data_IF_133974733650
#
_entry.id   IF_133974733650
#
_cell.length_a   1.000
_cell.length_b   1.000
_cell.length_c   1.000
_cell.angle_alpha   90.00
_cell.angle_beta   90.00
_cell.angle_gamma   90.00
#
_symmetry.space_group_name_H-M   'P 1'
#
loop_
_entity.id
_entity.type
_entity.pdbx_description
1 polymer ?
#
# COMPACT_ATOMS: atom_id res chain seq x y z
N UNK A 1 -34.25 -17.33 0.31
CA UNK A 1 -32.99 -17.45 -0.30
C UNK A 1 -33.64 -16.50 -1.48
N UNK A 2 -34.07 -16.30 -1.68
CA UNK A 2 -33.55 -14.48 -2.96
C UNK A 2 -33.38 -13.34 -1.96
N UNK A 3 -33.90 -13.42 -0.44
CA UNK A 3 -33.63 -12.22 0.41
C UNK A 3 -32.58 -12.40 1.00
N UNK A 4 -31.44 -13.14 1.17
CA UNK A 4 -30.40 -13.74 1.68
C UNK A 4 -28.97 -12.99 0.37
N UNK A 5 -29.41 -13.32 -0.63
CA UNK A 5 -28.38 -13.05 -1.95
C UNK A 5 -28.23 -11.37 -2.29
N UNK A 6 -29.85 -11.17 -2.14
CA UNK A 6 -30.28 -9.49 -2.26
C UNK A 6 -28.93 -8.55 -0.74
N UNK A 7 -28.65 -8.82 0.56
CA UNK A 7 -28.18 -8.48 1.12
C UNK A 7 -26.83 -9.16 1.44
N UNK A 8 -26.47 -10.01 0.83
CA UNK A 8 -24.94 -10.15 0.60
C UNK A 8 -24.72 -9.34 -0.56
N UNK A 9 -25.21 -8.86 -1.43
CA UNK A 9 -24.92 -7.54 -2.20
C UNK A 9 -24.59 -6.74 -2.02
N UNK A 10 -25.85 -6.06 -1.10
CA UNK A 10 -25.67 -4.72 -0.24
C UNK A 10 -24.46 -4.99 0.82
N UNK A 11 -23.63 -6.02 1.69
CA UNK A 11 -22.61 -6.25 2.31
C UNK A 11 -21.72 -6.05 1.39
N UNK A 12 -21.46 -6.69 0.09
CA UNK A 12 -20.83 -6.62 -0.52
C UNK A 12 -20.19 -5.28 -1.00
N UNK A 13 -21.22 -4.27 -1.46
CA UNK A 13 -20.91 -3.16 -2.05
C UNK A 13 -20.14 -2.03 -1.00
N UNK A 14 -20.38 -2.40 0.57
CA UNK A 14 -19.69 -1.84 1.64
C UNK A 14 -18.00 -2.15 1.81
N UNK A 15 -17.45 -3.11 0.82
CA UNK A 15 -16.23 -3.63 0.93
C UNK A 15 -15.35 -3.18 -0.15
N UNK A 16 -14.77 -2.66 0.58
CA UNK A 16 -13.28 -2.12 -0.30
C UNK A 16 -12.63 -2.86 -1.27
N UNK A 17 -12.27 -4.03 -1.52
CA UNK A 17 -12.18 -5.37 -2.46
C UNK A 17 -13.00 -5.09 -3.75
N UNK A 18 -14.74 -4.66 -3.56
CA UNK A 18 -15.40 -5.33 -4.46
C UNK A 18 -16.07 -3.78 -4.72
N UNK A 19 -15.25 -2.66 -4.63
CA UNK A 19 -15.60 -1.76 -5.27
C UNK A 19 -15.26 -1.08 -6.67
N UNK A 20 -16.17 -0.20 -7.05
CA UNK A 20 -16.20 -0.25 -8.63
C UNK A 20 -16.70 -1.45 -9.42
N UNK A 21 -17.09 -2.50 -8.99
CA UNK A 21 -17.73 -4.07 -9.89
C UNK A 21 -19.23 -3.40 -10.36
N UNK A 22 -19.45 -4.06 -11.05
CA UNK A 22 -21.15 -3.77 -11.80
C UNK A 22 -21.80 -4.74 -11.13
N UNK A 23 -23.28 -4.57 -11.00
CA UNK A 23 -24.15 -5.25 -10.56
C UNK A 23 -23.95 -6.19 -10.76
N UNK A 24 -23.87 -6.85 -12.17
CA UNK A 24 -23.67 -7.92 -12.69
C UNK A 24 -22.60 -8.95 -11.83
N UNK A 25 -21.37 -8.43 -12.16
CA UNK A 25 -19.96 -8.79 -11.21
C UNK A 25 -20.35 -9.27 -9.68
N UNK A 26 -21.03 -8.54 -8.88
CA UNK A 26 -21.40 -8.16 -7.73
C UNK A 26 -22.79 -9.60 -7.06
N UNK A 27 -23.25 -9.46 -8.45
CA UNK A 27 -23.98 -10.75 -8.04
C UNK A 27 -23.61 -11.99 -8.45
N UNK A 28 -22.34 -12.09 -9.13
CA UNK A 28 -21.41 -13.14 -9.65
C UNK A 28 -21.01 -13.79 -8.10
N UNK A 29 -19.99 -12.61 -7.64
CA UNK A 29 -19.62 -12.90 -6.00
C UNK A 29 -20.65 -13.32 -5.40
N UNK A 30 -21.77 -12.22 -5.31
CA UNK A 30 -22.92 -12.88 -4.12
C UNK A 30 -23.20 -14.79 -4.10
N UNK A 31 -23.57 -14.79 -5.33
CA UNK A 31 -23.93 -16.43 -5.67
C UNK A 31 -22.79 -17.38 -5.24
N UNK A 32 -21.64 -17.18 -5.22
CA UNK A 32 -20.56 -18.08 -4.14
C UNK A 32 -19.99 -17.23 -2.62
N UNK A 33 -20.89 -16.60 -2.85
CA UNK A 33 -20.42 -16.13 -0.43
C UNK A 33 -21.48 -16.83 0.03
N UNK A 34 -20.97 -17.26 1.05
CA UNK A 34 -21.84 -17.61 2.21
C UNK A 34 -21.78 -16.77 3.45
N UNK A 35 -22.77 -16.95 4.16
CA UNK A 35 -22.44 -16.21 5.81
C UNK A 35 -22.43 -17.01 6.62
N UNK A 36 -21.18 -16.66 7.18
CA UNK A 36 -21.18 -17.43 8.55
C UNK A 36 -21.11 -16.96 10.06
N UNK A 37 -22.24 -17.22 10.69
CA UNK A 37 -22.02 -16.44 11.90
C UNK A 37 -21.37 -17.15 12.92
N UNK A 38 -20.59 -16.62 14.37
CA UNK A 38 -19.44 -17.15 14.94
C UNK A 38 -20.50 -16.20 16.50
N UNK A 39 -20.44 -17.38 17.24
CA UNK A 39 -20.56 -16.28 18.55
C UNK A 39 -19.29 -15.87 19.37
N UNK A 40 -19.41 -15.09 20.35
CA UNK A 40 -18.29 -14.64 21.04
C UNK A 40 -17.37 -15.63 21.86
N UNK A 41 -16.08 -15.44 21.68
CA UNK A 41 -15.11 -16.37 22.25
C UNK A 41 -15.14 -17.52 21.15
N UNK A 42 -15.64 -17.79 20.28
CA UNK A 42 -15.49 -18.63 19.52
C UNK A 42 -14.47 -18.51 18.39
N UNK A 43 -13.39 -19.74 18.16
CA UNK A 43 -12.56 -19.42 16.98
C UNK A 43 -13.10 -19.85 15.52
N UNK A 44 -12.63 -18.97 14.65
CA UNK A 44 -12.76 -19.47 13.14
C UNK A 44 -11.55 -20.96 12.75
N UNK A 45 -12.12 -22.17 12.62
CA UNK A 45 -11.45 -22.94 11.89
C UNK A 45 -10.39 -22.90 10.89
N UNK A 46 -9.53 -22.13 10.70
CA UNK A 46 -8.82 -22.21 9.50
C UNK A 46 -8.30 -23.13 8.91
N UNK A 47 -8.24 -23.76 7.70
CA UNK A 47 -7.78 -24.41 7.39
C UNK A 47 -6.31 -24.64 7.58
N UNK A 48 -5.69 -25.75 7.57
CA UNK A 48 -4.05 -25.62 7.98
C UNK A 48 -3.26 -25.87 6.34
N UNK A 49 -3.98 -26.11 5.35
CA UNK A 49 -3.14 -26.07 3.72
C UNK A 49 -3.82 -24.58 3.15
N UNK A 50 -2.98 -24.96 2.08
CA UNK A 50 -2.75 -23.59 0.89
C UNK A 50 -4.23 -23.33 0.67
N UNK A 51 -5.21 -24.01 0.89
CA UNK A 51 -6.59 -23.55 1.02
C UNK A 51 -7.81 -22.40 1.74
N UNK A 52 -6.94 -21.72 2.09
CA UNK A 52 -7.29 -20.98 2.59
C UNK A 52 -8.93 -19.89 2.44
N UNK A 53 -10.11 -19.81 3.01
CA UNK A 53 -10.96 -19.32 2.38
C UNK A 53 -11.26 -17.58 2.82
N UNK A 54 -11.63 -17.36 1.78
CA UNK A 54 -11.50 -15.11 1.63
C UNK A 54 -12.97 -15.10 2.98
N UNK A 55 -12.59 -14.18 3.73
CA UNK A 55 -13.39 -13.80 4.84
C UNK A 55 -13.53 -12.80 4.91
N UNK A 56 -14.55 -12.13 4.73
CA UNK A 56 -14.95 -9.97 5.31
C UNK A 56 -15.95 -9.72 6.38
N UNK A 57 -15.93 -9.44 7.11
CA UNK A 57 -16.71 -9.02 8.05
C UNK A 57 -17.46 -8.05 7.86
N UNK A 58 -18.56 -8.82 8.02
CA UNK A 58 -20.27 -8.00 7.97
C UNK A 58 -20.50 -7.47 9.25
N UNK A 59 -20.49 -7.97 9.69
CA UNK A 59 -21.08 -6.92 11.32
C UNK A 59 -19.89 -7.85 12.33
N UNK A 60 -19.50 -7.07 13.77
CA UNK A 60 -18.98 -7.98 14.80
C UNK A 60 -17.84 -7.20 14.92
N UNK A 61 -16.84 -8.11 15.34
CA UNK A 61 -15.28 -7.74 15.93
C UNK A 61 -14.47 -9.13 15.99
N UNK A 62 -13.08 -9.32 15.05
CA UNK A 62 -12.47 -10.58 15.21
C UNK A 62 -11.44 -10.10 15.73
N UNK A 63 -10.58 -10.98 16.76
CA UNK A 63 -9.08 -10.95 16.93
C UNK A 63 -8.19 -11.53 16.18
N UNK A 64 -7.51 -10.94 15.35
CA UNK A 64 -6.36 -12.01 14.43
C UNK A 64 -4.83 -12.13 15.26
N UNK A 65 -4.77 -13.26 15.48
CA UNK A 65 -3.78 -13.77 16.43
C UNK A 65 -2.56 -14.30 15.38
N UNK A 66 -1.33 -13.77 14.66
CA UNK A 66 -0.37 -14.77 14.47
C UNK A 66 0.27 -15.96 15.02
N UNK A 67 0.31 -17.10 14.93
CA UNK A 67 1.18 -18.15 15.10
C UNK A 67 2.36 -17.96 15.39
N UNK A 68 3.41 -17.93 15.74
CA UNK A 68 4.72 -17.71 15.62
C UNK A 68 5.59 -18.69 17.02
N UNK A 69 6.62 -19.60 16.32
CA UNK A 69 7.23 -20.04 17.17
C UNK A 69 7.87 -20.14 18.73
N UNK A 70 7.42 -18.71 18.98
CA UNK A 70 7.71 -18.55 20.26
C UNK A 70 6.58 -17.73 20.66
N UNK A 71 5.81 -17.02 20.45
CA UNK A 71 4.96 -16.26 21.45
C UNK A 71 3.69 -16.16 20.00
N UNK A 72 2.85 -16.27 21.11
CA UNK A 72 1.37 -15.88 19.89
C UNK A 72 1.55 -14.12 20.30
N UNK A 73 1.20 -13.54 18.68
CA UNK A 73 1.02 -11.83 19.01
C UNK A 73 -0.34 -11.63 18.68
N UNK A 74 -0.66 -10.91 19.28
CA UNK A 74 -2.53 -10.44 18.81
C UNK A 74 -2.08 -9.41 17.53
N UNK A 75 -2.24 -9.24 16.54
CA UNK A 75 -1.76 -8.56 15.17
C UNK A 75 -2.77 -7.40 15.03
N UNK A 76 -3.80 -7.76 15.40
CA UNK A 76 -5.02 -6.42 15.14
C UNK A 76 -6.54 -6.84 15.12
N UNK A 77 -7.08 -6.26 16.06
CA UNK A 77 -8.95 -6.70 15.87
C UNK A 77 -9.27 -6.38 14.44
N UNK A 78 -10.05 -6.97 13.62
CA UNK A 78 -10.78 -7.00 12.50
C UNK A 78 -12.06 -6.02 12.79
N UNK A 79 -12.72 -5.21 12.14
CA UNK A 79 -14.31 -4.72 12.41
C UNK A 79 -15.05 -4.61 11.25
N UNK A 80 -15.98 -4.05 11.19
CA UNK A 80 -16.83 -4.02 10.20
C UNK A 80 -15.96 -3.45 8.99
N UNK A 81 -16.25 -4.05 7.82
CA UNK A 81 -15.66 -4.24 6.50
C UNK A 81 -14.16 -4.88 5.87
N UNK A 82 -13.72 -4.84 7.59
CA UNK A 82 -12.56 -5.29 7.16
C UNK A 82 -12.68 -7.22 6.77
N UNK A 83 -11.01 -8.03 6.42
CA UNK A 83 -10.89 -8.68 5.41
C UNK A 83 -9.98 -9.55 5.27
N UNK A 84 -9.79 -11.25 5.48
CA UNK A 84 -8.58 -11.79 5.84
C UNK A 84 -9.00 -12.80 4.72
N UNK A 85 -7.63 -13.33 4.48
CA UNK A 85 -7.37 -15.07 3.30
C UNK A 85 -7.44 -14.81 2.09
N UNK A 86 -7.34 -13.79 1.77
CA UNK A 86 -6.52 -13.10 0.22
C UNK A 86 -5.31 -13.36 -0.01
N UNK A 87 -4.95 -12.95 1.27
CA UNK A 87 -3.30 -13.09 0.73
C UNK A 87 -2.79 -14.52 0.58
N UNK A 88 -3.04 -15.30 0.97
CA UNK A 88 -2.57 -16.56 0.06
C UNK A 88 -2.90 -16.84 -1.16
N UNK A 89 -3.99 -16.33 -1.73
CA UNK A 89 -4.35 -16.60 -3.18
C UNK A 89 -3.59 -15.86 -4.01
N UNK A 90 -3.50 -14.34 -3.17
CA UNK A 90 -2.86 -13.13 -4.32
C UNK A 90 -1.36 -12.93 -3.70
N UNK A 91 -0.74 -13.06 -2.72
CA UNK A 91 1.01 -13.15 -2.65
C UNK A 91 2.03 -14.56 -2.66
N UNK A 92 0.53 -15.73 -2.06
CA UNK A 92 1.48 -16.78 -2.26
C UNK A 92 1.67 -17.00 -0.27
N UNK A 93 1.37 -16.19 0.65
CA UNK A 93 1.95 -15.98 2.05
C UNK A 93 0.96 -17.27 2.53
N UNK A 94 2.03 -17.45 3.15
CA UNK A 94 2.03 -19.49 4.09
C UNK A 94 1.91 -18.42 5.77
N UNK A 95 1.35 -17.74 6.29
CA UNK A 95 1.07 -17.17 7.80
C UNK A 95 0.14 -17.89 8.32
N UNK A 96 -0.09 -18.63 9.57
CA UNK A 96 -0.83 -19.61 9.87
C UNK A 96 -1.40 -18.47 11.00
N UNK A 97 -3.11 -18.22 10.86
CA UNK A 97 -3.31 -17.45 12.00
C UNK A 97 -4.69 -17.79 12.79
N UNK A 98 -4.51 -17.55 13.86
CA UNK A 98 -5.75 -17.89 14.77
C UNK A 98 -7.17 -16.89 14.93
N UNK A 99 -8.08 -16.97 14.46
CA UNK A 99 -9.62 -16.01 14.67
C UNK A 99 -10.41 -16.24 16.07
N UNK A 100 -10.39 -15.73 16.75
CA UNK A 100 -11.55 -15.29 17.64
C UNK A 100 -12.51 -14.30 17.58
N UNK A 101 -13.61 -14.06 18.00
CA UNK A 101 -14.57 -13.43 17.72
C UNK A 101 -14.71 -12.78 19.24
N UNK A 102 -14.61 -11.62 19.00
CA UNK A 102 -14.18 -10.56 20.13
C UNK A 102 -16.04 -10.06 20.70
N UNK A 103 -16.49 -10.04 19.59
CA UNK A 103 -18.55 -10.04 19.92
C UNK A 103 -19.12 -10.61 18.56
N UNK A 104 -19.92 -11.20 18.75
CA UNK A 104 -21.36 -12.09 17.99
C UNK A 104 -21.33 -11.40 16.86
N UNK A 105 -20.45 -12.41 15.45
CA UNK A 105 -19.97 -11.75 14.28
C UNK A 105 -20.49 -12.44 13.19
N UNK A 106 -20.59 -12.03 12.24
CA UNK A 106 -21.14 -12.22 10.34
C UNK A 106 -19.95 -12.19 10.01
N UNK A 107 -19.80 -13.05 9.33
CA UNK A 107 -18.46 -12.94 7.90
C UNK A 107 -19.23 -13.45 7.33
N UNK A 108 -18.74 -13.04 6.06
CA UNK A 108 -19.01 -13.10 4.66
C UNK A 108 -17.75 -14.11 4.37
N UNK A 109 -18.01 -15.69 3.14
CA UNK A 109 -16.99 -16.67 3.03
C UNK A 109 -17.29 -16.43 1.66
N UNK A 110 -16.25 -16.95 0.95
CA UNK A 110 -15.59 -17.50 -0.48
C UNK A 110 -14.56 -18.33 -0.02
N UNK A 111 -15.01 -19.82 -0.89
CA UNK A 111 -14.01 -21.07 -0.72
C UNK A 111 -12.92 -20.07 -1.71
N UNK A 112 -11.36 -20.82 -0.97
CA UNK A 112 -10.59 -20.76 -1.98
C UNK A 112 -10.51 -20.93 -3.71
N UNK A 113 -11.12 -22.04 -3.96
CA UNK A 113 -11.37 -22.39 -5.37
C UNK A 113 -12.24 -21.41 -6.12
N UNK A 114 -12.73 -21.14 -5.64
CA UNK A 114 -14.10 -20.27 -5.83
C UNK A 114 -13.65 -18.69 -6.26
N UNK A 115 -12.75 -18.02 -5.07
CA UNK A 115 -12.14 -16.91 -4.71
C UNK A 115 -11.16 -17.06 -6.29
N UNK A 116 -10.42 -18.16 -6.53
CA UNK A 116 -9.34 -17.82 -7.41
C UNK A 116 -10.00 -18.29 -9.25
N UNK A 117 -11.32 -18.55 -9.09
CA UNK A 117 -12.46 -18.60 -10.49
C UNK A 117 -12.45 -17.03 -10.28
N UNK A 118 -13.19 -16.20 -9.24
CA UNK A 118 -13.61 -15.05 -9.34
C UNK A 118 -12.41 -13.58 -10.16
N UNK A 119 -10.94 -14.23 -9.10
CA UNK A 119 -10.17 -13.56 -9.83
C UNK A 119 -9.41 -14.04 -11.11
N UNK A 120 -10.00 -14.73 -12.05
CA UNK A 120 -9.77 -14.80 -13.58
C UNK A 120 -10.92 -14.29 -14.15
N UNK A 121 -11.70 -14.66 -13.89
CA UNK A 121 -13.33 -13.94 -14.45
C UNK A 121 -13.21 -12.17 -14.14
N UNK A 122 -12.89 -11.87 -13.40
CA UNK A 122 -13.11 -10.05 -12.63
C UNK A 122 -11.57 -9.75 -12.83
N UNK A 123 -10.96 -9.36 -13.28
CA UNK A 123 -9.54 -8.43 -13.23
C UNK A 123 -9.26 -7.53 -12.24
N UNK A 124 -10.72 -6.68 -12.72
CA UNK A 124 -10.74 -5.62 -11.23
C UNK A 124 -10.75 -6.15 -10.10
N UNK A 125 -11.23 -6.89 -9.89
CA UNK A 125 -11.30 -7.62 -8.16
C UNK A 125 -10.23 -8.03 -7.88
N UNK A 126 -9.35 -8.45 -8.66
CA UNK A 126 -7.56 -8.88 -8.50
C UNK A 126 -6.58 -7.92 -8.31
N UNK A 127 -7.10 -6.76 -9.00
CA UNK A 127 -6.27 -5.96 -8.45
C UNK A 127 -6.75 -5.15 -7.66
N UNK A 128 -7.79 -4.60 -7.20
CA UNK A 128 -8.15 -4.06 -5.97
C UNK A 128 -7.50 -4.66 -4.84
N UNK A 129 -7.68 -6.32 -4.61
CA UNK A 129 -7.11 -7.20 -3.84
C UNK A 129 -5.76 -6.67 -3.77
N UNK A 130 -4.97 -6.96 -4.86
CA UNK A 130 -3.44 -7.20 -5.22
C UNK A 130 -3.01 -5.73 -4.08
N UNK A 131 -3.60 -4.40 -4.71
CA UNK A 131 -3.16 -3.03 -4.06
C UNK A 131 -3.92 -2.65 -2.69
N UNK A 132 -4.45 -3.52 -1.96
CA UNK A 132 -4.84 -3.52 -0.67
C UNK A 132 -4.11 -4.43 0.06
N UNK A 133 -3.92 -5.47 -0.37
CA UNK A 133 -2.96 -6.52 0.22
C UNK A 133 -1.37 -5.79 0.34
N UNK A 134 -0.43 -5.25 -0.77
CA UNK A 134 0.60 -4.71 -0.50
C UNK A 134 0.60 -3.93 0.53
N UNK A 135 -0.46 -2.72 0.61
CA UNK A 135 -0.98 -1.50 1.53
C UNK A 135 -0.67 -2.60 3.35
N UNK A 136 -1.30 -3.63 3.25
CA UNK A 136 -1.72 -4.44 4.57
C UNK A 136 0.03 -4.97 4.70
N UNK A 137 0.00 -5.30 3.50
CA UNK A 137 2.01 -6.16 3.85
C UNK A 137 2.78 -4.85 4.37
N UNK A 138 2.91 -3.86 3.56
CA UNK A 138 3.88 -2.31 4.32
C UNK A 138 3.15 -2.60 5.56
N UNK A 139 2.24 -2.06 6.20
CA UNK A 139 1.42 -1.90 7.38
C UNK A 139 2.34 -2.84 8.37
N UNK A 140 2.30 -4.22 8.11
CA UNK A 140 2.73 -5.23 9.08
C UNK A 140 4.00 -5.24 9.15
N UNK A 141 5.19 -4.42 8.12
CA UNK A 141 6.26 -4.37 8.11
C UNK A 141 6.94 -3.20 8.51
N UNK A 142 5.99 -2.35 8.98
CA UNK A 142 6.39 -1.06 9.44
C UNK A 142 6.07 -0.28 11.02
N UNK A 143 6.01 0.62 11.39
CA UNK A 143 5.27 0.62 12.73
C UNK A 143 4.88 2.40 12.35
N UNK A 144 3.94 2.23 12.30
CA UNK A 144 2.75 3.85 12.00
C UNK A 144 2.40 4.51 13.26
N UNK A 145 3.82 4.47 14.34
CA UNK A 145 3.42 4.68 15.52
C UNK A 145 2.43 6.57 15.54
N UNK A 146 2.53 7.07 14.47
CA UNK A 146 2.40 8.63 13.92
C UNK A 146 1.03 8.76 13.52
N UNK A 147 0.13 7.37 13.39
CA UNK A 147 -1.02 7.54 12.65
C UNK A 147 -2.07 7.66 13.84
N UNK A 148 -2.83 8.56 14.14
CA UNK A 148 -3.75 8.80 15.11
C UNK A 148 -5.32 7.74 14.67
N UNK A 149 -5.48 7.29 16.22
CA UNK A 149 -6.68 6.26 16.09
C UNK A 149 -7.92 6.37 14.84
N UNK A 150 -8.10 7.58 14.57
CA UNK A 150 -9.38 7.62 13.72
C UNK A 150 -9.13 8.36 12.43
N UNK A 151 -7.55 7.71 11.79
CA UNK A 151 -7.03 8.21 10.79
C UNK A 151 -7.27 6.74 10.47
N UNK A 152 -7.65 6.83 9.18
CA UNK A 152 -7.60 5.12 7.90
C UNK A 152 -6.22 5.67 7.30
N UNK A 153 -5.32 4.84 7.09
CA UNK A 153 -4.24 4.42 5.87
C UNK A 153 -4.84 3.48 4.48
N UNK A 154 -5.20 4.54 3.28
CA UNK A 154 -5.72 3.71 2.29
C UNK A 154 -4.86 3.19 1.48
N UNK A 155 -3.43 4.00 1.39
CA UNK A 155 -2.67 2.95 0.80
C UNK A 155 -1.07 3.47 1.19
N UNK A 156 -0.37 2.27 0.88
CA UNK A 156 0.99 2.66 1.28
C UNK A 156 2.00 1.91 0.23
N UNK A 157 3.05 3.12 -0.48
CA UNK A 157 3.52 2.45 -1.57
C UNK A 157 4.98 2.69 -1.45
N UNK A 158 5.73 2.21 -2.14
CA UNK A 158 7.26 2.21 -2.00
C UNK A 158 8.22 2.52 -4.07
N UNK A 159 9.43 3.17 -3.46
CA UNK A 159 9.72 3.01 -5.12
C UNK A 159 9.55 1.69 -5.62
N UNK A 160 9.20 1.45 -7.05
CA UNK A 160 9.27 0.39 -8.07
C UNK A 160 10.78 -0.12 -8.39
N UNK A 161 10.28 -1.61 -8.24
CA UNK A 161 11.49 -2.29 -8.11
C UNK A 161 12.21 -2.06 -9.44
N UNK A 162 11.54 -1.96 -10.69
CA UNK A 162 12.31 -1.49 -12.10
C UNK A 162 13.14 -0.19 -11.95
N UNK A 163 12.66 0.54 -10.79
CA UNK A 163 13.77 1.92 -10.65
C UNK A 163 14.95 1.53 -10.23
N UNK A 164 14.66 0.59 -9.31
CA UNK A 164 16.10 0.20 -8.59
C UNK A 164 17.20 -0.21 -10.02
N UNK A 165 16.81 -1.06 -10.92
CA UNK A 165 17.43 -1.47 -12.37
C UNK A 165 18.18 -0.37 -13.44
N UNK A 166 17.28 0.75 -13.21
CA UNK A 166 17.77 1.83 -14.03
C UNK A 166 18.66 2.82 -13.30
N UNK A 167 18.60 3.12 -11.43
CA UNK A 167 19.39 3.36 -11.19
C UNK A 167 20.67 3.06 -11.05
N UNK A 168 20.81 1.39 -10.71
CA UNK A 168 22.07 0.90 -10.65
C UNK A 168 23.07 1.14 -12.15
N UNK A 169 22.71 1.26 -13.35
CA UNK A 169 23.30 1.87 -14.35
C UNK A 169 24.18 2.50 -14.38
N UNK A 170 24.31 3.53 -13.32
CA UNK A 170 25.16 4.31 -12.90
C UNK A 170 26.59 4.16 -12.64
N UNK A 171 25.94 3.17 -11.25
CA UNK A 171 27.47 2.52 -10.44
C UNK A 171 27.96 1.31 -11.72
N UNK A 172 26.89 0.60 -12.18
CA UNK A 172 27.57 -0.47 -13.11
C UNK A 172 28.40 0.14 -14.12
N UNK A 173 28.23 1.55 -15.18
CA UNK A 173 28.77 2.04 -15.94
C UNK A 173 30.15 2.71 -15.21
N UNK A 174 30.17 3.28 -13.77
CA UNK A 174 31.20 3.63 -13.35
C UNK A 174 32.46 2.01 -12.69
N UNK A 175 31.83 0.99 -13.03
CA UNK A 175 32.54 -0.04 -12.49
C UNK A 175 33.09 -0.58 -13.67
N UNK A 176 32.61 -0.35 -14.90
CA UNK A 176 32.92 -0.87 -16.11
C UNK A 176 33.63 -0.04 -16.11
N UNK A 177 34.18 1.68 -16.26
CA UNK A 177 35.15 2.29 -16.51
C UNK A 177 36.50 1.85 -15.57
N UNK A 178 36.48 1.25 -14.84
CA UNK A 178 37.40 0.81 -14.00
C UNK A 178 38.27 -0.93 -14.70
N UNK A 179 37.46 -1.41 -15.84
CA UNK A 179 38.46 -1.83 -17.04
C UNK A 179 39.41 -1.61 -17.45
N UNK A 180 39.38 0.21 -17.85
CA UNK A 180 40.29 1.03 -18.74
C UNK A 180 41.68 1.13 -17.92
N UNK A 181 42.04 1.65 -16.68
CA UNK A 181 43.02 0.99 -15.67
C UNK A 181 43.65 0.02 -16.32
N UNK A 182 42.58 -0.95 -15.84
CA UNK A 182 43.47 -2.47 -15.89
C UNK A 182 43.94 -3.00 -17.21
N UNK A 183 43.27 -2.75 -18.83
CA UNK A 183 43.72 -2.61 -19.94
C UNK A 183 44.80 -1.94 -19.85
N UNK A 184 45.41 -0.64 -19.07
CA UNK A 184 46.69 0.47 -19.29
C UNK A 184 47.41 -0.62 -18.54
N UNK A 185 47.63 -1.22 -17.35
CA UNK A 185 48.31 -2.18 -16.75
C UNK A 185 48.77 -3.32 -17.71
N UNK A 186 47.75 -4.04 -18.24
CA UNK A 186 47.92 -4.82 -18.75
C UNK A 186 48.95 -4.84 -20.13
N UNK A 187 49.02 -3.30 -20.57
CA UNK A 187 49.64 -3.12 -22.01
C UNK A 187 50.95 -2.32 -21.89
N UNK A 188 51.26 -1.91 -20.14
CA UNK A 188 52.55 -1.14 -19.78
C UNK A 188 53.55 -1.93 -19.73
N UNK A 189 54.58 -1.51 -20.00
CA UNK A 189 55.87 -2.14 -19.76
C UNK A 189 56.68 -1.82 -18.49
N UNK A 190 56.06 -0.94 -17.97
CA UNK A 190 56.62 -0.33 -16.69
C UNK A 190 55.69 -0.53 -15.12
N UNK A 191 56.50 -0.87 -14.17
CA UNK A 191 56.02 -1.21 -13.06
C UNK A 191 55.45 -0.57 -12.50
N UNK A 192 55.97 0.84 -12.01
CA UNK A 192 55.01 2.43 -11.62
C UNK A 192 53.94 2.48 -12.25
N UNK A 193 54.14 2.18 -13.65
CA UNK A 193 52.61 2.45 -14.64
C UNK A 193 51.40 1.49 -13.92
N UNK A 194 51.98 0.47 -13.91
CA UNK A 194 50.71 -0.92 -13.57
C UNK A 194 50.47 -0.34 -12.50
N UNK A 195 51.01 0.04 -11.24
CA UNK A 195 50.76 0.08 -10.04
C UNK A 195 49.81 1.10 -9.92
N UNK A 196 50.27 2.08 -10.11
CA UNK A 196 48.99 3.31 -10.40
C UNK A 196 47.82 2.53 -10.89
N UNK A 197 47.74 2.11 -12.29
CA UNK A 197 46.73 2.22 -13.03
C UNK A 197 45.84 0.95 -12.64
N UNK A 198 46.35 -0.09 -11.27
CA UNK A 198 46.09 -1.14 -10.54
C UNK A 198 45.18 -0.39 -9.24
N UNK A 199 45.73 0.46 -8.23
CA UNK A 199 45.13 1.56 -7.29
C UNK A 199 44.06 2.17 -7.99
N UNK A 200 44.53 2.66 -9.26
CA UNK A 200 42.60 3.58 -9.82
C UNK A 200 41.77 2.53 -10.01
N UNK A 201 41.92 1.65 -10.55
CA UNK A 201 41.41 0.47 -10.97
C UNK A 201 40.52 0.42 -9.90
N UNK A 202 40.92 -0.72 -9.02
CA UNK A 202 40.35 -0.66 -7.26
C UNK A 202 40.03 0.34 -6.78
N UNK A 203 40.14 1.88 -7.06
CA UNK A 203 39.42 3.15 -6.39
C UNK A 203 37.95 3.14 -7.26
N UNK A 204 37.99 3.05 -8.29
CA UNK A 204 37.10 3.32 -8.99
C UNK A 204 35.90 2.12 -8.47
N UNK A 205 36.42 1.03 -8.64
CA UNK A 205 35.44 -0.25 -8.22
C UNK A 205 34.83 0.11 -6.25
N UNK A 206 35.69 0.80 -6.00
CA UNK A 206 35.03 0.72 -4.47
C UNK A 206 34.16 2.08 -4.38
N UNK A 207 34.47 3.11 -5.21
CA UNK A 207 33.32 3.67 -5.14
C UNK A 207 32.24 3.40 -5.86
N UNK A 208 32.56 2.67 -6.98
CA UNK A 208 31.22 2.39 -7.78
C UNK A 208 30.31 1.52 -6.80
N UNK A 209 31.20 0.19 -6.05
CA UNK A 209 30.00 -0.24 -5.14
C UNK A 209 29.51 0.44 -3.90
N UNK A 210 30.20 1.30 -3.71
CA UNK A 210 29.82 2.57 -2.44
C UNK A 210 28.68 3.40 -3.20
N UNK A 211 28.80 3.34 -4.34
CA UNK A 211 27.31 4.12 -4.99
C UNK A 211 26.11 3.20 -4.86
N UNK A 212 26.10 2.17 -5.76
CA UNK A 212 25.55 1.11 -5.48
C UNK A 212 24.98 0.92 -4.21
N UNK A 213 25.50 0.77 -2.91
CA UNK A 213 24.99 0.13 -1.86
C UNK A 213 24.39 1.26 -1.14
N UNK A 214 24.68 3.06 -1.62
CA UNK A 214 23.68 4.10 -1.35
C UNK A 214 22.79 3.98 -1.91
N UNK A 215 22.78 3.78 -3.46
CA UNK A 215 21.13 3.25 -4.31
C UNK A 215 20.49 2.39 -4.00
N UNK A 216 21.04 1.47 -3.21
CA UNK A 216 20.11 -0.15 -2.56
C UNK A 216 19.48 0.91 -1.44
N UNK A 217 20.11 1.08 -0.71
CA UNK A 217 19.76 1.61 1.17
C UNK A 217 18.75 2.61 0.78
N UNK A 218 18.62 3.69 -0.44
CA UNK A 218 18.11 4.64 -0.62
C UNK A 218 16.53 4.05 -0.94
N UNK A 219 17.03 3.26 -2.08
CA UNK A 219 15.45 2.43 -2.13
C UNK A 219 14.93 1.83 -1.69
N UNK A 220 15.20 1.10 -0.53
CA UNK A 220 14.45 -0.24 0.45
C UNK A 220 13.70 1.25 1.39
N UNK A 221 14.55 2.48 2.01
CA UNK A 221 14.15 2.62 3.34
C UNK A 221 12.72 4.15 2.58
N UNK A 222 12.49 4.55 1.64
CA UNK A 222 11.69 5.22 1.08
C UNK A 222 10.40 4.95 1.20
N UNK A 223 9.57 5.14 1.62
CA UNK A 223 7.79 4.70 1.25
C UNK A 223 6.82 6.20 1.75
N UNK A 224 5.80 5.91 1.04
CA UNK A 224 4.61 6.74 0.76
C UNK A 224 3.78 6.36 1.21
N UNK A 225 2.68 7.24 2.24
CA UNK A 225 1.71 6.96 2.79
C UNK A 225 0.21 7.82 2.33
N UNK A 226 -0.91 7.40 1.94
CA UNK A 226 -1.75 7.80 1.89
C UNK A 226 -3.03 7.56 2.84
N UNK A 227 -3.46 8.68 3.53
CA UNK A 227 -4.47 8.51 4.73
C UNK A 227 -5.84 8.98 3.94
N UNK A 228 -6.85 8.96 4.61
CA UNK A 228 -8.21 9.64 4.53
C UNK A 228 -8.30 11.49 4.59
N UNK A 229 -7.12 11.52 5.48
CA UNK A 229 -6.93 13.09 6.15
C UNK A 229 -5.61 14.00 5.33
N UNK A 230 -4.67 12.89 5.53
CA UNK A 230 -3.27 13.37 4.57
C UNK A 230 -2.15 12.91 3.33
N UNK A 231 -1.72 13.23 3.07
CA UNK A 231 -0.27 12.64 2.01
C UNK A 231 0.78 12.63 3.17
N UNK A 232 1.73 11.79 3.03
CA UNK A 232 2.60 11.59 3.91
C UNK A 232 3.90 10.90 3.11
N UNK A 233 5.25 11.55 2.81
CA UNK A 233 6.42 11.28 2.23
C UNK A 233 7.56 10.62 3.48
N UNK A 234 8.30 9.65 3.54
CA UNK A 234 9.38 9.28 4.50
C UNK A 234 10.06 8.75 4.08
N UNK A 235 11.34 9.76 4.23
CA UNK A 235 12.36 9.19 3.64
C UNK A 235 13.46 8.46 4.90
N UNK A 236 14.02 7.58 4.92
CA UNK A 236 14.69 7.34 5.85
C UNK A 236 16.02 6.53 5.72
N UNK A 237 17.42 7.19 5.80
CA UNK A 237 18.41 6.79 5.92
C UNK A 237 18.96 5.70 7.41
N UNK A 238 19.06 4.69 7.32
CA UNK A 238 18.96 3.77 8.76
C UNK A 238 20.19 4.37 9.48
N UNK A 239 19.93 5.02 10.85
CA UNK A 239 21.12 5.64 11.46
C UNK A 239 21.78 6.87 11.07
N UNK A 240 21.48 7.56 10.71
CA UNK A 240 21.62 9.14 10.33
C UNK A 240 20.58 9.96 9.94
N UNK A 241 19.69 9.55 9.60
CA UNK A 241 17.94 10.38 8.65
C UNK A 241 17.15 9.99 8.66
N UNK A 242 16.25 10.24 9.44
CA UNK A 242 14.53 10.21 9.29
C UNK A 242 14.17 11.45 8.96
N UNK A 243 13.55 11.63 7.74
CA UNK A 243 12.65 13.14 7.50
C UNK A 243 11.12 12.58 7.25
N UNK A 244 9.73 13.23 7.71
CA UNK A 244 8.51 12.88 7.42
C UNK A 244 8.27 13.96 7.01
N UNK A 245 7.33 14.14 5.79
CA UNK A 245 6.76 15.71 5.41
C UNK A 245 5.55 14.97 4.78
N UNK A 246 4.83 16.33 5.29
CA UNK A 246 3.51 15.63 5.55
C UNK A 246 2.01 17.05 4.91
N UNK A 247 1.39 16.91 4.16
CA UNK A 247 0.27 17.42 3.62
C UNK A 247 -1.13 17.30 3.87
N UNK A 248 -1.76 17.94 4.25
CA UNK A 248 -3.53 17.72 4.56
C UNK A 248 -3.67 17.65 3.24
N UNK A 249 -4.71 16.92 3.26
CA UNK A 249 -5.74 16.98 1.75
C UNK A 249 -6.58 18.16 1.20
N UNK A 250 -6.52 18.58 2.54
CA UNK A 250 -7.31 19.88 2.11
C UNK A 250 -6.53 21.13 1.62
N UNK A 251 -4.91 21.24 1.61
CA UNK A 251 -3.96 21.85 1.84
C UNK A 251 -3.26 21.64 0.49
N UNK A 252 -3.45 20.49 -0.15
CA UNK A 252 -3.06 20.09 -1.60
C UNK A 252 -3.97 21.00 -2.47
N UNK A 253 -3.25 21.31 -3.60
CA UNK A 253 -3.76 22.29 -4.63
C UNK A 253 -4.41 21.73 -6.31
N UNK A 254 -2.91 21.34 -6.19
CA UNK A 254 -2.68 20.01 -7.65
C UNK A 254 -2.11 19.25 -7.49
N UNK A 255 -2.30 17.83 -8.19
CA UNK A 255 -1.28 17.09 -8.49
C UNK A 255 -0.83 16.73 -9.75
N UNK A 256 0.24 16.02 -10.20
CA UNK A 256 1.06 16.32 -11.11
C UNK A 256 1.57 15.05 -11.54
N UNK A 257 1.52 14.42 -12.46
CA UNK A 257 2.19 12.89 -12.84
C UNK A 257 3.38 13.24 -13.65
N UNK A 258 4.64 12.82 -13.13
CA UNK A 258 5.37 13.24 -13.96
C UNK A 258 6.39 11.54 -14.34
N UNK A 259 6.46 11.02 -15.23
CA UNK A 259 7.04 9.97 -16.12
C UNK A 259 8.28 10.00 -16.84
N UNK A 260 9.40 9.47 -16.85
CA UNK A 260 10.67 8.85 -17.55
C UNK A 260 10.56 8.67 -18.61
N UNK A 261 11.44 8.19 -19.68
CA UNK A 261 10.99 7.56 -20.50
C UNK A 261 11.62 6.03 -20.00
N UNK A 262 12.20 5.26 -19.14
CA UNK A 262 11.90 4.39 -18.89
C UNK A 262 10.64 3.68 -17.84
N UNK A 263 10.32 5.11 -16.95
CA UNK A 263 9.11 5.06 -16.19
C UNK A 263 7.99 4.82 -17.48
N UNK A 264 8.25 5.16 -18.29
CA UNK A 264 7.06 4.82 -19.14
C UNK A 264 6.86 3.57 -19.72
N UNK A 265 7.91 3.00 -20.03
CA UNK A 265 8.63 1.45 -20.75
C UNK A 265 8.21 0.05 -19.36
N UNK A 266 8.65 1.23 -18.11
CA UNK A 266 8.58 -0.51 -17.03
C UNK A 266 7.06 0.18 -15.90
N UNK A 267 6.36 1.41 -16.39
CA UNK A 267 5.08 1.36 -15.87
C UNK A 267 5.62 1.91 -14.27
N UNK A 268 6.48 2.79 -14.21
CA UNK A 268 6.78 3.39 -12.71
C UNK A 268 6.92 5.04 -13.50
N UNK A 269 6.36 5.88 -12.55
CA UNK A 269 6.78 7.46 -12.21
C UNK A 269 6.70 7.93 -10.97
N UNK A 270 6.53 9.27 -11.21
CA UNK A 270 6.03 10.23 -9.94
C UNK A 270 5.01 10.98 -9.68
N UNK A 271 4.06 10.95 -8.76
CA UNK A 271 3.29 11.91 -8.20
C UNK A 271 3.54 13.19 -7.25
N UNK A 272 3.56 14.26 -7.85
CA UNK A 272 3.68 15.68 -7.31
C UNK A 272 2.73 16.08 -6.71
N UNK A 273 2.60 16.24 -5.26
CA UNK A 273 0.85 16.67 -4.54
C UNK A 273 1.55 18.64 -4.57
N UNK A 274 1.54 19.16 -4.87
CA UNK A 274 1.45 20.70 -4.82
C UNK A 274 0.75 21.43 -3.59
N UNK A 275 1.19 21.49 -2.25
CA UNK A 275 0.72 22.12 -1.34
C UNK A 275 1.07 23.51 -0.80
N UNK A 276 0.29 23.86 -0.21
CA UNK A 276 0.89 25.60 0.49
C UNK A 276 1.87 25.33 1.08
N UNK A 277 2.22 24.75 1.81
CA UNK A 277 3.99 24.27 2.66
C UNK A 277 4.52 23.90 1.98
N UNK A 278 4.54 23.12 0.97
CA UNK A 278 5.66 22.85 -0.09
C UNK A 278 5.22 21.42 -1.02
N UNK A 279 6.10 20.88 -1.73
CA UNK A 279 5.63 19.80 -2.37
C UNK A 279 5.69 17.89 -1.81
N UNK A 280 4.63 17.65 -1.55
CA UNK A 280 5.33 15.71 -0.99
C UNK A 280 5.35 15.35 -2.67
N UNK A 281 6.34 14.71 -2.42
CA UNK A 281 6.61 13.75 -3.84
C UNK A 281 6.69 12.43 -3.72
N UNK A 282 5.87 11.68 -4.19
CA UNK A 282 5.62 10.24 -4.48
C UNK A 282 6.59 9.93 -5.33
N UNK A 283 8.03 9.23 -5.56
CA UNK A 283 8.64 9.08 -6.42
C UNK A 283 9.21 7.78 -7.06
N UNK A 284 8.91 7.65 -8.32
CA UNK A 284 9.62 6.32 -8.50
C UNK A 284 8.46 5.40 -8.12
N UNK A 285 7.02 5.68 -8.20
CA UNK A 285 5.88 4.36 -7.61
C UNK A 285 5.25 3.91 -8.68
N UNK A 286 4.55 2.43 -8.41
CA UNK A 286 3.78 1.92 -9.25
C UNK A 286 2.70 2.78 -9.70
N UNK A 287 2.28 2.52 -10.68
CA UNK A 287 1.20 3.15 -11.27
C UNK A 287 0.23 4.81 -10.47
N UNK A 288 1.69 5.49 -10.92
CA UNK A 288 1.44 7.08 -10.84
C UNK A 288 -0.02 7.73 -11.05
N UNK A 289 -0.62 6.86 -12.25
CA UNK A 289 -1.85 7.93 -12.18
C UNK A 289 -2.85 7.11 -11.40
N UNK A 290 -3.11 6.35 -11.25
CA UNK A 290 -4.05 5.65 -10.00
C UNK A 290 -3.88 5.90 -8.73
N UNK A 291 -2.54 6.52 -8.20
CA UNK A 291 -2.14 7.17 -6.75
C UNK A 291 -2.83 8.48 -7.33
N UNK A 292 -2.74 9.35 -8.14
CA UNK A 292 -3.25 10.83 -8.37
C UNK A 292 -4.65 10.54 -8.21
N UNK A 293 -5.25 9.54 -8.70
CA UNK A 293 -6.57 9.80 -8.88
C UNK A 293 -7.27 9.39 -7.40
N UNK A 294 -6.47 8.65 -6.90
CA UNK A 294 -7.16 8.30 -5.17
C UNK A 294 -6.90 9.83 -4.89
N UNK A 295 -5.82 10.54 -4.99
CA UNK A 295 -5.46 11.92 -4.07
C UNK A 295 -6.56 12.64 -3.97
N UNK A 296 -6.90 12.85 -5.60
CA UNK A 296 -7.70 13.44 -6.54
C UNK A 296 -9.18 13.08 -5.91
N UNK A 297 -9.36 12.46 -5.74
CA UNK A 297 -10.25 11.58 -5.48
C UNK A 297 -10.68 12.01 -3.40
N UNK A 298 -9.57 11.63 -2.78
CA UNK A 298 -10.14 11.84 -1.47
C UNK A 298 -10.00 13.62 -1.53
N UNK A 299 -9.69 14.22 -2.14
CA UNK A 299 -9.37 15.64 -1.86
C UNK A 299 -10.50 16.38 -1.88
N UNK A 300 -11.32 15.82 -3.40
CA UNK A 300 -12.67 16.36 -3.58
C UNK A 300 -13.40 15.70 -2.40
N UNK A 301 -13.70 14.79 -1.96
CA UNK A 301 -14.60 14.24 -0.90
C UNK A 301 -14.32 14.95 0.27
N UNK A 302 -12.78 15.55 0.73
CA UNK A 302 -12.75 16.02 2.05
C UNK A 302 -13.31 17.64 1.88
N UNK A 303 -13.21 18.39 0.76
CA UNK A 303 -13.72 19.66 0.52
C UNK A 303 -15.35 19.64 0.32
N UNK A 304 -16.09 18.47 -0.28
CA UNK A 304 -17.70 18.20 -0.21
C UNK A 304 -17.95 18.37 1.32
N UNK A 305 -16.84 17.72 1.97
CA UNK A 305 -17.49 17.50 3.92
C UNK A 305 -17.06 18.72 4.26
N UNK A 306 -16.41 19.43 4.22
CA UNK A 306 -15.94 20.95 4.84
C UNK A 306 -17.40 21.89 4.10
N UNK A 307 -17.33 21.86 2.93
CA UNK A 307 -18.69 22.53 2.55
C UNK A 307 -20.18 22.15 3.05
N UNK A 308 -20.43 21.20 3.45
CA UNK A 308 -21.28 20.59 3.62
C UNK A 308 -21.62 21.09 5.16
N UNK A 309 -20.39 20.71 6.13
CA UNK A 309 -20.51 21.34 7.04
C UNK A 309 -20.53 22.65 7.81
N UNK A 310 -19.73 23.66 6.92
CA UNK A 310 -20.08 25.32 7.00
C UNK A 310 -21.67 25.26 6.44
N UNK A 311 -22.21 24.72 5.45
CA UNK A 311 -23.95 25.12 5.14
C UNK A 311 -24.40 24.42 6.10
N UNK A 312 -24.23 23.49 7.54
CA UNK A 312 -24.97 23.13 8.29
C UNK A 312 -24.55 24.28 9.73
N UNK A 313 -23.30 24.68 9.64
CA UNK A 313 -23.50 25.34 10.29
C UNK A 313 -23.97 27.12 10.39
N UNK A 314 -23.68 27.48 9.01
CA UNK A 314 -24.55 29.19 8.40
C UNK A 314 -26.20 28.84 9.33
N UNK A 315 -26.41 27.42 8.40
CA UNK A 315 -28.09 27.10 8.81
C UNK A 315 -28.46 27.40 10.12
N UNK A 316 -27.77 26.91 11.33
CA UNK A 316 -28.06 26.75 12.69
C UNK A 316 -27.24 28.15 12.92
N UNK A 317 -26.60 29.03 12.29
CA UNK A 317 -26.76 30.10 12.69
C UNK A 317 -27.93 31.12 12.39
N UNK A 318 -28.14 31.27 11.58
CA UNK A 318 -29.85 31.69 11.00
C UNK A 318 -30.64 31.58 11.54
N UNK A 319 -30.51 29.96 12.29
CA UNK A 319 -31.64 29.63 12.96
C UNK A 319 -32.01 30.07 14.54
N UNK A 320 -30.40 30.54 14.68
CA UNK A 320 -30.24 30.91 16.09
C UNK A 320 -30.60 32.52 16.16
N UNK A 321 -30.63 33.07 15.14
CA UNK A 321 -30.96 34.83 14.46
C UNK A 321 -32.18 34.84 14.61
N UNK A 322 -32.83 33.64 13.75
CA UNK A 322 -34.55 34.10 14.02
C UNK A 322 -35.11 33.38 15.16
N UNK A 323 -35.09 32.66 15.46
CA UNK A 323 -35.69 32.18 16.78
C UNK A 323 -34.40 32.16 17.65
N UNK A 324 -34.20 33.42 18.60
CA UNK A 324 -33.27 33.44 19.75
C UNK A 324 -33.70 32.18 21.14
N UNK A 325 -32.92 31.44 21.93
CA UNK A 325 -33.34 30.50 22.96
C UNK A 325 -34.06 32.10 23.83
N UNK A 326 -34.79 31.00 24.58
CA UNK A 326 -36.05 31.49 25.55
C UNK A 326 -34.77 32.93 26.94
#
# INVERSE_FOLDING_TARGET
MPEDKATIVILLKGLKPFEGLSDEQLALVASVTNLLEIKEGQGVDLPSDRDYPFYAVATGKVQKTLQSWRKEKPVWALKKNDFFGADVAILGSRRIYTLVALKPTQLLTIEAGQLATLLRMIPRLKENLRTILRTYKALQSRRFDWVTEDEEILLVTNKHPAYLFVALLGPLALAWSSLLPFMVNLLSPTVAVSLVADWLGIGILIAAGLWAAWTYVDFINDYYVVTDGRVVEIESVVGLYSNREEAPLSAIKNEEVTTSFFGRMLGFGSVVSHAFMGDIRFENIAEPAKVRDLITSLRKATAGQAVAADRVTMANLVRRRINPPP
#
